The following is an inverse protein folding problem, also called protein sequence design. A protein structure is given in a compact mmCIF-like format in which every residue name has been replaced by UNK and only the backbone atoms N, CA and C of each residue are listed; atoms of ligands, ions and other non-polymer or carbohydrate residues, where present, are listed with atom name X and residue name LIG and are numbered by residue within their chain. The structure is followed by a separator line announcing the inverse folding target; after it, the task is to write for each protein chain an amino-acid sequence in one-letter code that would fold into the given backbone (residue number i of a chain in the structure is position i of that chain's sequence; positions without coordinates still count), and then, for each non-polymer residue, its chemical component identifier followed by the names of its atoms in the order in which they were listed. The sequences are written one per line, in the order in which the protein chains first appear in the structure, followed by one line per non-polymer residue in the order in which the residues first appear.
data_IF_591613358162
#
_entry.id   IF_591613358162
#
_cell.length_a   1.000
_cell.length_b   1.000
_cell.length_c   1.000
_cell.angle_alpha   90.00
_cell.angle_beta   90.00
_cell.angle_gamma   90.00
#
_symmetry.space_group_name_H-M   'P 1'
#
loop_
_entity.id
_entity.type
_entity.pdbx_description
1 polymer ?
#
# COMPACT_ATOMS: atom_id res chain seq x y z
N UNK A 1 -26.11 -11.28 55.52
CA UNK A 1 -24.91 -10.42 54.73
C UNK A 1 -24.87 -9.95 53.51
N UNK A 2 -24.63 -8.67 53.72
CA UNK A 2 -24.38 -7.65 52.52
C UNK A 2 -23.19 -7.57 51.72
N UNK A 3 -23.32 -8.35 50.83
CA UNK A 3 -21.77 -8.36 50.14
C UNK A 3 -21.77 -6.89 49.36
N UNK A 4 -20.88 -5.19 49.59
CA UNK A 4 -21.01 -4.55 48.54
C UNK A 4 -19.95 -4.94 48.19
N UNK A 5 -19.97 -5.00 46.33
CA UNK A 5 -19.51 -5.05 44.93
C UNK A 5 -18.76 -3.46 45.01
N UNK A 6 -17.83 -3.27 45.53
CA UNK A 6 -16.78 -1.94 45.06
C UNK A 6 -16.45 -2.03 43.47
N UNK A 7 -17.48 -1.59 42.30
CA UNK A 7 -17.21 -0.92 41.38
C UNK A 7 -16.03 -0.32 41.15
N UNK A 8 -14.57 -1.05 40.86
CA UNK A 8 -13.57 -0.47 40.77
C UNK A 8 -13.66 0.59 39.41
N UNK A 9 -13.79 1.82 39.40
CA UNK A 9 -13.60 2.92 38.65
C UNK A 9 -12.58 2.42 37.11
N UNK A 10 -11.97 1.60 37.11
CA UNK A 10 -11.18 0.98 35.91
C UNK A 10 -11.22 2.30 34.72
N UNK A 11 -10.99 3.63 34.48
CA UNK A 11 -10.96 4.32 33.44
C UNK A 11 -11.39 3.52 31.85
N UNK A 12 -12.45 3.94 31.40
CA UNK A 12 -12.70 3.69 30.12
C UNK A 12 -11.70 3.59 29.39
N UNK A 13 -10.45 2.94 28.69
CA UNK A 13 -9.46 2.75 28.22
C UNK A 13 -10.36 3.19 26.50
N UNK A 14 -10.19 4.59 26.26
CA UNK A 14 -11.14 4.84 24.80
C UNK A 14 -10.76 3.85 23.78
N UNK A 15 -11.65 3.01 23.21
CA UNK A 15 -11.55 1.92 22.33
C UNK A 15 -11.14 2.80 21.21
N UNK A 16 -10.06 2.92 20.62
CA UNK A 16 -9.70 2.92 19.02
C UNK A 16 -11.28 3.21 18.09
N UNK A 17 -11.72 4.14 17.77
CA UNK A 17 -12.59 3.75 16.69
C UNK A 17 -12.51 2.99 15.55
N UNK A 18 -13.34 1.63 15.57
CA UNK A 18 -12.77 0.51 14.33
C UNK A 18 -13.29 1.25 13.11
N UNK A 19 -12.06 1.03 12.21
CA UNK A 19 -11.80 1.86 11.07
C UNK A 19 -11.20 0.88 10.17
N UNK A 20 -12.20 -0.20 9.16
CA UNK A 20 -11.75 -1.27 8.40
C UNK A 20 -11.89 -0.87 7.04
N UNK A 21 -11.13 -1.58 5.67
CA UNK A 21 -11.16 -1.07 4.46
C UNK A 21 -10.69 -1.98 3.93
N UNK A 22 -11.86 -2.14 2.93
CA UNK A 22 -11.84 -2.83 1.52
C UNK A 22 -10.92 -2.28 0.43
N UNK A 23 -10.59 -2.82 -0.23
CA UNK A 23 -9.08 -1.95 -1.23
C UNK A 23 -8.96 -2.59 -2.57
N UNK A 24 -10.07 -3.12 -3.09
CA UNK A 24 -9.70 -3.59 -4.03
C UNK A 24 -8.70 -2.84 -5.96
N UNK A 25 -8.21 -3.66 -6.42
CA UNK A 25 -7.77 -3.43 -7.99
C UNK A 25 -8.78 -3.50 -8.88
N UNK A 26 -9.18 -1.87 -9.74
CA UNK A 26 -10.05 -2.57 -10.85
C UNK A 26 -9.48 -3.02 -11.89
N UNK A 27 -8.79 -4.66 -11.57
CA UNK A 27 -8.29 -5.38 -12.72
C UNK A 27 -9.07 -6.35 -13.63
N UNK A 28 -10.55 -5.93 -13.15
CA UNK A 28 -11.37 -6.90 -13.64
C UNK A 28 -12.56 -7.56 -12.55
N UNK A 29 -13.98 -8.25 -12.91
CA UNK A 29 -14.31 -8.87 -12.21
C UNK A 29 -14.24 -9.13 -10.48
N UNK A 30 -14.64 -8.62 -9.45
CA UNK A 30 -14.94 -8.82 -7.99
C UNK A 30 -15.43 -10.76 -8.22
N UNK A 31 -14.03 -11.24 -7.79
CA UNK A 31 -14.39 -12.63 -7.59
C UNK A 31 -14.77 -12.60 -5.95
N UNK A 32 -15.30 -13.83 -5.91
CA UNK A 32 -16.04 -14.31 -4.11
C UNK A 32 -14.70 -14.34 -3.40
N UNK A 33 -13.54 -14.61 -3.51
CA UNK A 33 -12.76 -14.54 -2.22
C UNK A 33 -12.34 -12.55 -2.04
N UNK A 34 -12.42 -11.76 -2.87
CA UNK A 34 -12.66 -10.66 -2.72
C UNK A 34 -13.70 -10.14 -1.90
N UNK A 35 -14.89 -10.50 -2.29
CA UNK A 35 -16.38 -10.31 -1.35
C UNK A 35 -16.04 -10.91 -0.17
N UNK A 36 -15.48 -12.45 0.24
CA UNK A 36 -15.33 -12.69 1.53
C UNK A 36 -14.51 -11.54 2.31
N UNK A 37 -13.29 -11.20 1.73
CA UNK A 37 -12.55 -10.44 2.22
C UNK A 37 -13.31 -8.89 2.65
N UNK A 38 -14.29 -8.51 1.93
CA UNK A 38 -15.19 -7.15 1.99
C UNK A 38 -15.99 -7.55 3.18
N UNK A 39 -16.80 -8.80 2.89
CA UNK A 39 -17.73 -9.14 4.54
C UNK A 39 -17.46 -9.45 5.49
N UNK A 40 -15.50 -10.31 5.81
CA UNK A 40 -15.33 -9.94 7.12
C UNK A 40 -15.05 -8.63 7.68
N UNK A 41 -14.53 -7.61 6.43
CA UNK A 41 -14.21 -6.33 7.28
C UNK A 41 -15.25 -5.65 7.84
N UNK A 42 -16.68 -5.96 6.86
CA UNK A 42 -17.81 -5.05 7.28
C UNK A 42 -18.64 -5.45 8.33
N UNK A 43 -18.65 -7.14 8.88
CA UNK A 43 -19.08 -7.80 10.00
C UNK A 43 -18.24 -7.11 11.25
N UNK A 44 -17.30 -6.99 11.34
CA UNK A 44 -16.49 -6.15 11.80
C UNK A 44 -16.37 -4.80 11.92
N UNK A 45 -16.49 -4.01 11.20
CA UNK A 45 -16.97 -2.54 11.61
C UNK A 45 -18.90 -2.61 12.20
N UNK A 46 -19.76 -3.47 11.65
CA UNK A 46 -20.80 -3.23 12.48
C UNK A 46 -20.79 -3.67 13.80
N UNK A 47 -20.29 -4.70 14.29
CA UNK A 47 -19.83 -5.48 15.58
C UNK A 47 -19.17 -4.48 16.37
N UNK A 48 -18.68 -3.33 16.11
CA UNK A 48 -17.83 -2.44 16.63
C UNK A 48 -18.20 -0.99 16.43
N UNK A 49 -19.51 -1.21 15.91
CA UNK A 49 -19.91 0.44 15.55
C UNK A 49 -19.13 1.18 14.45
N UNK A 50 -18.32 0.58 14.11
CA UNK A 50 -17.19 1.33 13.27
C UNK A 50 -17.64 1.69 11.97
N UNK A 51 -16.32 1.91 11.24
CA UNK A 51 -16.75 2.83 9.61
C UNK A 51 -15.95 1.12 8.74
N UNK A 52 -16.92 1.16 7.49
CA UNK A 52 -16.54 0.72 6.55
C UNK A 52 -16.36 1.00 5.64
N UNK A 53 -14.48 1.12 4.88
CA UNK A 53 -14.32 2.10 3.94
C UNK A 53 -14.01 1.49 2.73
N UNK A 54 -14.64 2.20 1.53
CA UNK A 54 -13.88 1.55 0.29
C UNK A 54 -12.87 2.06 -0.32
N UNK A 55 -11.40 1.72 -0.75
CA UNK A 55 -10.67 2.59 -1.82
C UNK A 55 -10.51 1.69 -3.01
N UNK A 56 -10.47 2.29 -4.00
CA UNK A 56 -10.13 1.85 -5.10
C UNK A 56 -8.22 2.00 -5.39
N UNK A 57 -7.71 0.80 -5.98
CA UNK A 57 -6.64 0.43 -5.73
C UNK A 57 -6.08 0.48 -7.74
N UNK A 58 -6.37 1.58 -7.95
CA UNK A 58 -6.05 2.08 -9.77
C UNK A 58 -5.01 1.78 -10.35
N UNK A 59 -3.51 2.06 -9.65
CA UNK A 59 -2.30 2.79 -9.66
C UNK A 59 -1.57 2.00 -10.74
N UNK A 60 -2.15 0.36 -10.75
CA UNK A 60 -1.59 -0.41 -12.00
C UNK A 60 -2.48 0.02 -13.43
N UNK A 61 -2.02 0.97 -14.05
CA UNK A 61 -3.00 1.28 -15.48
C UNK A 61 -2.90 0.44 -16.59
N UNK A 62 -1.36 -0.62 -16.70
CA UNK A 62 -1.77 -1.78 -17.60
C UNK A 62 -2.40 -3.19 -16.95
N UNK A 63 -3.20 -3.26 -16.02
CA UNK A 63 -3.93 -3.88 -15.67
C UNK A 63 -5.52 -3.46 -15.35
N UNK A 64 -5.86 -2.25 -15.59
CA UNK A 64 -6.64 -1.61 -15.71
C UNK A 64 -8.04 -2.01 -16.40
N UNK A 65 -9.15 -2.11 -15.93
CA UNK A 65 -10.17 -2.76 -17.03
C UNK A 65 -10.75 -1.80 -16.70
N UNK A 66 -11.75 -1.06 -17.73
CA UNK A 66 -12.77 -0.15 -18.11
C UNK A 66 -13.96 -1.04 -17.40
N UNK A 67 -14.88 -0.24 -16.01
CA UNK A 67 -16.39 -0.82 -15.88
C UNK A 67 -15.97 -1.91 -14.50
N UNK A 68 -14.93 -2.12 -14.41
CA UNK A 68 -14.69 -2.88 -13.18
C UNK A 68 -14.74 -2.43 -11.78
N UNK A 69 -14.68 -0.54 -11.89
CA UNK A 69 -14.86 0.28 -10.52
C UNK A 69 -16.30 -0.04 -10.38
N UNK A 70 -17.01 -0.04 -11.18
CA UNK A 70 -18.97 0.00 -11.40
C UNK A 70 -18.94 -1.04 -11.24
N UNK A 71 -18.56 -2.58 -11.58
CA UNK A 71 -18.58 -3.72 -11.15
C UNK A 71 -18.45 -4.01 -9.62
N UNK A 72 -17.24 -3.32 -8.86
CA UNK A 72 -16.80 -3.75 -7.98
C UNK A 72 -18.15 -3.08 -6.73
N UNK A 73 -18.48 -1.82 -6.89
CA UNK A 73 -19.62 -1.35 -6.49
C UNK A 73 -21.13 -2.23 -6.02
N UNK A 74 -21.55 -2.51 -7.65
CA UNK A 74 -22.84 -3.62 -7.92
C UNK A 74 -22.32 -4.63 -7.01
N UNK A 75 -21.20 -5.19 -6.74
CA UNK A 75 -21.10 -6.67 -6.40
C UNK A 75 -20.95 -5.86 -4.80
N UNK A 76 -20.23 -5.05 -4.45
CA UNK A 76 -20.93 -4.86 -2.96
C UNK A 76 -22.19 -4.81 -2.57
N UNK A 77 -22.82 -3.74 -3.26
CA UNK A 77 -24.45 -3.69 -3.26
C UNK A 77 -25.43 -4.93 -2.61
N UNK A 78 -24.87 -5.55 -4.09
CA UNK A 78 -25.96 -6.98 -4.51
C UNK A 78 -25.88 -7.61 -3.17
N UNK A 79 -24.62 -7.64 -2.45
CA UNK A 79 -23.94 -8.37 -0.97
C UNK A 79 -24.82 -8.29 0.30
N UNK A 80 -25.18 -7.02 0.27
CA UNK A 80 -25.63 -6.06 0.76
C UNK A 80 -24.42 -5.10 2.16
N UNK A 81 -23.39 -5.30 1.49
CA UNK A 81 -22.25 -4.54 2.07
C UNK A 81 -22.35 -2.94 1.73
N UNK A 82 -22.76 -2.48 3.23
CA UNK A 82 -22.88 -0.63 2.92
C UNK A 82 -21.71 -0.16 3.07
N UNK A 83 -21.19 0.51 2.16
CA UNK A 83 -19.81 1.68 2.26
C UNK A 83 -20.23 2.90 3.08
N UNK A 84 -19.59 3.34 3.86
CA UNK A 84 -19.98 4.35 5.23
C UNK A 84 -18.50 5.48 4.56
N UNK A 85 -17.95 4.95 3.95
CA UNK A 85 -17.04 6.49 2.96
C UNK A 85 -16.11 5.38 2.17
N UNK A 86 -16.15 6.13 1.02
CA UNK A 86 -14.99 5.63 0.01
C UNK A 86 -15.40 6.01 -1.23
N UNK A 87 -15.20 5.98 -2.77
CA UNK A 87 -15.52 6.04 -3.72
C UNK A 87 -17.13 5.73 -3.63
N UNK A 88 -17.25 7.17 -4.30
CA UNK A 88 -19.52 6.70 -4.92
C UNK A 88 -19.61 7.75 -3.05
N UNK A 89 -19.28 7.76 -2.23
CA UNK A 89 -19.91 7.85 -1.05
C UNK A 89 -18.98 9.10 -0.12
N UNK A 90 -17.68 9.78 -0.51
CA UNK A 90 -17.04 10.38 -0.19
C UNK A 90 -16.49 9.89 1.46
N UNK A 91 -16.21 11.39 2.26
CA UNK A 91 -15.87 10.70 3.98
C UNK A 91 -14.39 12.48 3.62
N UNK A 92 -14.17 12.03 5.40
CA UNK A 92 -13.15 12.95 5.33
C UNK A 92 -11.97 12.46 5.36
N UNK A 93 -11.28 11.64 4.65
CA UNK A 93 -9.97 11.39 4.11
C UNK A 93 -10.20 10.95 2.83
N UNK A 94 -10.75 11.50 1.78
CA UNK A 94 -10.47 11.93 0.50
C UNK A 94 -9.31 12.19 0.04
N UNK A 95 -8.76 12.23 -1.28
CA UNK A 95 -9.49 10.82 -2.60
C UNK A 95 -9.41 9.53 -1.80
N UNK A 96 -10.18 9.03 -2.22
CA UNK A 96 -10.35 6.95 -2.34
C UNK A 96 -10.04 6.40 -3.36
N UNK A 97 -9.60 7.13 -5.43
CA UNK A 97 -8.97 6.48 -5.20
C UNK A 97 -7.29 6.52 -5.33
N UNK A 98 -6.69 5.36 -5.16
CA UNK A 98 -5.23 5.44 -5.08
C UNK A 98 -4.39 6.61 -5.89
N UNK A 99 -4.86 6.65 -7.52
CA UNK A 99 -4.47 7.08 -8.28
C UNK A 99 -4.64 8.64 -7.98
N UNK A 100 -5.24 9.46 -7.35
CA UNK A 100 -5.92 10.71 -7.34
C UNK A 100 -4.71 11.31 -5.93
N UNK A 101 -4.34 10.30 -5.18
CA UNK A 101 -3.00 10.84 -3.95
C UNK A 101 -2.03 10.57 -4.31
N UNK A 102 -1.67 10.47 -5.77
CA UNK A 102 -0.02 10.44 -5.87
C UNK A 102 0.53 11.94 -5.60
N UNK A 103 0.10 12.66 -5.40
CA UNK A 103 0.82 14.24 -5.03
C UNK A 103 1.15 14.08 -3.41
N UNK A 104 0.35 13.36 -2.68
CA UNK A 104 0.64 13.29 -1.32
C UNK A 104 1.69 12.52 -0.80
N UNK A 105 2.15 11.28 -1.76
CA UNK A 105 2.96 10.21 -1.33
C UNK A 105 4.62 10.70 -1.63
N UNK A 106 4.86 11.52 -2.53
CA UNK A 106 6.24 12.11 -2.51
C UNK A 106 7.11 12.27 -1.27
N UNK A 107 5.98 13.68 -0.60
CA UNK A 107 6.58 13.43 0.86
C UNK A 107 7.09 12.83 2.03
N UNK A 108 6.16 11.73 1.72
CA UNK A 108 6.26 10.38 2.98
C UNK A 108 7.48 9.56 2.30
N UNK A 109 7.57 10.03 1.19
CA UNK A 109 8.35 8.68 0.31
C UNK A 109 9.52 9.56 0.57
N UNK A 110 10.08 10.81 0.59
CA UNK A 110 11.22 11.72 0.77
C UNK A 110 11.20 11.95 2.19
N UNK A 111 10.49 11.76 3.40
CA UNK A 111 10.68 11.81 4.70
C UNK A 111 11.58 10.33 5.16
N UNK A 112 10.90 9.04 4.35
CA UNK A 112 11.70 7.80 4.14
C UNK A 112 13.05 7.49 4.02
N UNK A 113 13.43 8.59 2.83
CA UNK A 113 14.79 8.79 2.23
C UNK A 113 15.59 9.65 3.67
N UNK A 114 15.27 10.75 4.01
CA UNK A 114 15.93 11.16 4.61
C UNK A 114 15.94 10.92 6.13
N UNK A 115 15.29 9.95 6.64
CA UNK A 115 15.10 8.88 7.51
C UNK A 115 16.01 7.78 7.55
N UNK A 116 16.80 7.69 6.12
CA UNK A 116 17.47 6.71 5.49
C UNK A 116 16.88 4.98 5.95
N UNK A 117 15.38 5.13 5.70
CA UNK A 117 14.62 4.35 5.41
C UNK A 117 14.53 3.94 3.92
N UNK A 118 14.49 4.57 2.75
CA UNK A 118 14.45 4.73 1.79
C UNK A 118 15.32 5.13 0.80
N UNK A 119 15.40 4.90 -0.62
CA UNK A 119 17.21 5.61 -1.24
C UNK A 119 16.48 5.41 -2.83
N UNK A 120 17.18 6.18 -3.09
CA UNK A 120 16.77 6.48 -4.68
C UNK A 120 17.37 5.51 -5.92
N UNK A 121 16.97 4.73 -6.62
CA UNK A 121 17.37 4.19 -7.76
C UNK A 121 17.08 4.81 -8.98
N UNK A 122 18.05 5.02 -9.62
CA UNK A 122 18.27 5.19 -11.09
C UNK A 122 18.27 4.22 -12.22
N UNK A 123 17.71 2.95 -11.72
CA UNK A 123 18.04 1.83 -13.19
C UNK A 123 17.07 1.79 -14.17
N UNK A 124 17.69 1.87 -15.04
CA UNK A 124 16.82 2.06 -16.41
C UNK A 124 16.05 0.29 -16.54
N UNK A 125 14.76 0.14 -17.36
CA UNK A 125 14.16 -1.18 -17.65
C UNK A 125 15.40 -2.14 -18.09
N UNK A 126 16.41 -1.78 -18.66
CA UNK A 126 16.70 -2.52 -19.64
C UNK A 126 18.02 -2.87 -18.35
N UNK A 127 19.05 -1.81 -17.42
CA UNK A 127 19.11 -2.63 -16.53
C UNK A 127 18.73 -3.88 -15.73
N UNK A 128 17.58 -3.30 -15.66
CA UNK A 128 16.47 -4.06 -14.75
C UNK A 128 16.05 -5.37 -15.06
N UNK A 129 15.88 -6.02 -16.59
CA UNK A 129 16.03 -6.77 -17.25
C UNK A 129 17.37 -7.92 -17.29
N UNK A 130 18.94 -6.99 -17.93
CA UNK A 130 19.87 -7.54 -17.81
C UNK A 130 20.07 -8.33 -16.36
N UNK A 131 20.17 -7.57 -15.42
CA UNK A 131 20.07 -8.32 -13.62
C UNK A 131 19.42 -9.04 -13.58
N UNK A 132 17.81 -8.78 -14.13
CA UNK A 132 17.10 -10.12 -13.86
C UNK A 132 17.40 -11.44 -14.95
N UNK A 133 18.46 -11.68 -16.08
CA UNK A 133 18.62 -12.64 -16.82
C UNK A 133 19.90 -12.97 -16.29
N UNK A 134 20.73 -12.28 -15.72
CA UNK A 134 22.41 -12.83 -15.04
C UNK A 134 21.64 -13.47 -13.67
N UNK A 135 20.69 -13.50 -12.86
CA UNK A 135 20.17 -14.01 -11.86
C UNK A 135 19.39 -15.75 -12.45
N UNK A 136 18.61 -15.40 -13.32
CA UNK A 136 17.95 -16.35 -14.35
C UNK A 136 19.42 -17.44 -14.25
N UNK A 137 20.64 -17.41 -14.92
CA UNK A 137 21.74 -18.00 -15.51
C UNK A 137 22.39 -18.71 -14.63
N UNK A 138 22.22 -17.70 -12.90
CA UNK A 138 23.01 -18.48 -12.39
C UNK A 138 21.89 -19.17 -11.76
N UNK A 139 21.04 -19.61 -11.95
CA UNK A 139 19.99 -20.72 -11.56
C UNK A 139 19.26 -19.83 -9.87
N UNK A 140 19.06 -18.83 -10.17
CA UNK A 140 17.99 -18.09 -9.11
C UNK A 140 16.64 -18.05 -9.65
N UNK A 141 15.92 -19.04 -8.89
CA UNK A 141 14.07 -19.47 -9.23
C UNK A 141 13.79 -17.99 -9.78
N UNK A 142 13.69 -16.95 -8.29
CA UNK A 142 12.86 -15.85 -8.41
C UNK A 142 14.02 -14.75 -8.45
N UNK A 143 14.31 -14.17 -9.58
CA UNK A 143 15.35 -12.82 -9.68
C UNK A 143 14.77 -11.71 -9.54
N UNK A 144 14.90 -11.37 -8.36
CA UNK A 144 14.15 -9.46 -7.52
C UNK A 144 15.58 -8.83 -7.38
N UNK A 145 14.94 -8.01 -7.59
CA UNK A 145 15.68 -6.60 -6.90
C UNK A 145 15.78 -6.59 -5.14
N UNK A 146 16.41 -7.15 -4.56
CA UNK A 146 16.58 -6.87 -3.01
C UNK A 146 17.79 -6.45 -2.15
N UNK A 147 17.31 -6.97 -0.89
CA UNK A 147 18.69 -6.05 -0.35
C UNK A 147 20.28 -6.69 -0.81
N UNK A 148 20.20 -8.02 -1.66
CA UNK A 148 21.54 -8.75 -1.51
C UNK A 148 21.79 -7.97 -3.11
N UNK A 149 20.88 -8.22 -4.30
CA UNK A 149 21.09 -7.65 -5.51
C UNK A 149 21.21 -6.11 -5.48
N UNK A 150 20.38 -5.11 -4.67
CA UNK A 150 20.52 -3.29 -4.56
C UNK A 150 22.28 -3.14 -4.77
N UNK A 151 23.30 -4.21 -3.94
CA UNK A 151 24.60 -3.62 -3.81
C UNK A 151 25.16 -3.56 -5.21
N UNK A 152 24.93 -3.87 -5.72
CA UNK A 152 25.43 -3.78 -7.71
C UNK A 152 24.40 -3.31 -8.66
N UNK A 153 23.47 -2.67 -8.00
CA UNK A 153 22.63 -1.72 -8.88
C UNK A 153 23.00 0.14 -8.84
N UNK A 154 22.38 0.19 -9.59
CA UNK A 154 22.57 2.00 -10.17
C UNK A 154 21.74 2.98 -8.56
N UNK A 155 22.22 3.21 -7.82
CA UNK A 155 21.36 3.67 -6.13
C UNK A 155 21.88 4.35 -5.59
N UNK A 156 21.31 5.15 -4.83
CA UNK A 156 21.95 6.41 -3.69
C UNK A 156 22.96 5.23 -2.66
N UNK A 157 22.60 4.34 -2.49
CA UNK A 157 23.98 3.02 -1.46
C UNK A 157 24.78 2.79 -2.36
N UNK A 158 24.91 2.87 -3.33
CA UNK A 158 26.39 2.44 -4.54
C UNK A 158 27.17 3.44 -5.00
N UNK A 159 26.24 4.59 -5.43
CA UNK A 159 26.80 5.77 -6.20
C UNK A 159 27.17 6.88 -5.27
N UNK A 160 28.54 7.46 -5.62
CA UNK A 160 29.08 8.96 -4.71
C UNK A 160 28.06 10.02 -4.50
N UNK A 161 28.00 10.08 -3.58
CA UNK A 161 27.22 11.76 -3.07
C UNK A 161 26.95 12.92 -4.34
N UNK A 162 28.11 13.48 -4.66
CA UNK A 162 28.11 14.06 -5.56
C UNK A 162 27.42 13.97 -6.64
N UNK A 163 27.74 12.47 -7.31
CA UNK A 163 27.02 11.86 -8.77
C UNK A 163 25.56 11.77 -8.44
N UNK A 164 25.01 11.51 -7.49
CA UNK A 164 23.32 11.36 -6.75
C UNK A 164 22.96 12.34 -7.10
N UNK A 165 23.23 13.64 -6.46
CA UNK A 165 23.90 15.49 -6.52
C UNK A 165 23.16 15.47 -7.92
N UNK A 166 24.08 15.09 -8.51
CA UNK A 166 24.10 15.62 -9.69
C UNK A 166 22.96 14.85 -10.72
N UNK A 167 22.27 13.77 -10.52
CA UNK A 167 21.34 12.94 -11.15
C UNK A 167 20.14 13.68 -10.80
N UNK A 168 20.25 14.37 -9.63
CA UNK A 168 18.61 14.69 -9.00
C UNK A 168 18.38 15.71 -9.71
N UNK A 169 19.66 16.43 -9.93
CA UNK A 169 19.61 18.29 -10.31
C UNK A 169 19.27 17.94 -11.44
N UNK A 170 20.03 16.69 -12.70
CA UNK A 170 19.27 17.01 -14.03
C UNK A 170 18.29 15.75 -14.09
N UNK A 171 17.17 16.09 -13.02
CA UNK A 171 16.25 15.47 -13.23
C UNK A 171 16.17 13.71 -13.60
N UNK A 172 17.32 13.12 -13.85
CA UNK A 172 17.22 11.75 -14.43
C UNK A 172 16.20 11.63 -13.72
N UNK A 173 15.31 10.29 -14.60
CA UNK A 173 14.17 9.50 -13.82
C UNK A 173 14.94 8.44 -12.40
N UNK A 174 14.06 8.69 -11.83
CA UNK A 174 14.38 7.57 -10.26
C UNK A 174 12.74 6.69 -9.89
N UNK A 175 12.93 5.99 -9.24
CA UNK A 175 11.94 5.40 -8.42
C UNK A 175 12.95 5.61 -6.46
N UNK A 176 11.74 5.67 -5.64
CA UNK A 176 12.46 5.44 -4.18
C UNK A 176 12.12 3.86 -4.00
N UNK A 177 13.15 3.29 -3.43
CA UNK A 177 13.00 2.07 -3.23
C UNK A 177 13.22 1.88 -1.60
N UNK A 178 12.47 1.29 -1.13
CA UNK A 178 12.21 0.66 1.05
C UNK A 178 14.18 -0.10 1.14
N UNK A 179 14.34 0.59 2.37
CA UNK A 179 15.74 -0.26 1.89
C UNK A 179 15.57 -0.86 3.30
N UNK A 180 14.90 -2.09 2.97
CA UNK A 180 15.19 -3.52 3.78
C UNK A 180 15.75 -4.12 4.18
N UNK A 181 16.04 -4.51 5.53
CA UNK A 181 17.41 -5.13 6.21
C UNK A 181 17.72 -6.70 6.09
N UNK A 182 19.14 -6.02 5.71
CA UNK A 182 19.64 -7.65 5.32
C UNK A 182 19.58 -8.54 6.22
N UNK A 183 19.42 -8.53 7.47
CA UNK A 183 18.94 -9.49 8.63
C UNK A 183 17.90 -8.22 9.63
N UNK A 184 16.84 -9.05 10.04
CA UNK A 184 16.16 -8.83 11.26
C UNK A 184 17.17 -8.09 12.72
N UNK A 185 17.12 -7.51 12.78
CA UNK A 185 17.55 -5.75 13.70
C UNK A 185 16.93 -6.09 14.79
#
# INVERSE_FOLDING_TARGET
IHFTFAVQKNGIKRMRDVRVRFAPSPTGALHIGGVRTALYNYLLARQHHGTMILRIEDTDQARYVPGAEEYILKSLEWVGIKIDEGVGVGGPYAPYRQSERKPMYLQYAQRLVNEGNAYYAFDTEQELDAMRDRLKAAGVASPQYNSITRGQMRNSLTLPEDEVKSLLEAKTPYVIRLKVPRKEE
#
